data_IF_831530440337
#
_entry.id   IF_831530440337
#
_cell.length_a   1.000
_cell.length_b   1.000
_cell.length_c   1.000
_cell.angle_alpha   90.00
_cell.angle_beta   90.00
_cell.angle_gamma   90.00
#
_symmetry.space_group_name_H-M   'P 1'
#
loop_
_entity.id
_entity.type
_entity.pdbx_description
1 polymer ?
#
# COMPACT_ATOMS: atom_id res chain seq x y z
N UNK A 1 6.39 -11.48 14.21
CA UNK A 1 5.91 -11.91 13.09
C UNK A 1 5.27 -12.94 13.24
N UNK A 2 3.92 -12.85 12.56
CA UNK A 2 2.92 -13.54 12.52
C UNK A 2 3.12 -14.65 11.05
N UNK A 3 3.15 -16.04 11.37
CA UNK A 3 3.37 -16.96 10.59
C UNK A 3 2.06 -18.08 10.38
N UNK A 4 2.07 -17.68 8.88
CA UNK A 4 0.46 -18.29 8.30
C UNK A 4 -0.98 -17.46 8.07
N UNK A 5 -1.15 -17.42 6.96
CA UNK A 5 -2.85 -16.54 6.51
C UNK A 5 -3.78 -16.84 7.89
N UNK A 6 -4.11 -15.81 8.68
CA UNK A 6 -5.10 -15.75 9.81
C UNK A 6 -6.60 -16.37 9.00
N UNK A 7 -6.74 -16.24 8.04
CA UNK A 7 -7.57 -16.60 6.91
C UNK A 7 -7.97 -17.97 5.80
N UNK A 8 -6.78 -18.85 6.73
CA UNK A 8 -7.08 -20.37 5.66
C UNK A 8 -8.29 -20.69 5.75
N UNK A 9 -8.04 -22.15 4.88
CA UNK A 9 -9.43 -22.90 4.99
C UNK A 9 -10.60 -23.61 6.30
N UNK A 10 -9.03 -23.53 7.28
CA UNK A 10 -9.20 -24.58 8.28
C UNK A 10 -10.59 -24.03 9.39
N UNK A 11 -11.52 -24.14 9.71
CA UNK A 11 -12.66 -24.47 10.73
C UNK A 11 -12.39 -24.16 12.28
N UNK A 12 -11.25 -24.05 12.96
CA UNK A 12 -10.44 -24.60 13.91
C UNK A 12 -11.19 -22.96 14.88
N UNK A 13 -10.91 -23.12 15.84
CA UNK A 13 -11.02 -22.41 16.80
C UNK A 13 -10.29 -21.62 16.79
N UNK A 14 -8.93 -21.76 16.87
CA UNK A 14 -7.55 -21.19 16.41
C UNK A 14 -7.40 -20.16 16.02
N UNK A 15 -8.48 -20.64 14.43
CA UNK A 15 -8.13 -19.79 12.82
C UNK A 15 -9.58 -18.76 13.49
N UNK A 16 -10.13 -18.67 13.77
CA UNK A 16 -11.51 -17.95 14.28
C UNK A 16 -10.90 -16.79 15.48
N UNK A 17 -10.06 -17.55 16.27
CA UNK A 17 -9.85 -16.24 16.87
C UNK A 17 -8.13 -15.12 16.18
N UNK A 18 -7.50 -15.69 15.61
CA UNK A 18 -6.61 -15.05 14.68
C UNK A 18 -7.35 -14.45 13.77
N UNK A 19 -8.46 -14.95 12.99
CA UNK A 19 -9.37 -13.57 12.09
C UNK A 19 -9.99 -12.87 12.95
N UNK A 20 -10.42 -12.69 14.10
CA UNK A 20 -11.13 -11.78 14.92
C UNK A 20 -9.88 -10.79 15.30
N UNK A 21 -8.84 -11.04 15.60
CA UNK A 21 -7.54 -10.71 15.85
C UNK A 21 -7.19 -9.52 14.99
N UNK A 22 -7.16 -10.21 13.64
CA UNK A 22 -6.66 -9.51 12.66
C UNK A 22 -7.43 -8.39 12.47
N UNK A 23 -8.99 -8.54 12.31
CA UNK A 23 -9.87 -7.89 11.94
C UNK A 23 -10.25 -6.52 12.79
N UNK A 24 -10.20 -6.68 14.23
CA UNK A 24 -10.10 -5.90 15.55
C UNK A 24 -8.75 -4.86 15.24
N UNK A 25 -7.16 -5.37 14.86
CA UNK A 25 -6.43 -4.69 14.66
C UNK A 25 -6.57 -3.93 13.39
N UNK A 26 -7.58 -4.53 12.43
CA UNK A 26 -7.31 -3.49 10.76
C UNK A 26 -8.52 -2.65 11.21
N UNK A 27 -9.69 -3.03 11.99
CA UNK A 27 -10.66 -1.75 12.35
C UNK A 27 -10.24 -0.57 13.23
N UNK A 28 -9.53 -0.63 13.64
CA UNK A 28 -8.91 0.02 14.37
C UNK A 28 -7.53 1.46 13.80
N UNK A 29 -7.15 0.74 12.73
CA UNK A 29 -6.02 1.33 12.44
C UNK A 29 -6.48 1.71 11.04
N UNK A 30 -7.54 1.26 10.15
CA UNK A 30 -7.73 1.78 8.77
C UNK A 30 -8.37 3.15 8.81
N UNK A 31 -8.94 4.05 10.00
CA UNK A 31 -9.15 4.98 9.41
C UNK A 31 -8.13 5.82 9.49
N UNK A 32 -6.89 5.79 9.65
CA UNK A 32 -5.37 6.23 9.35
C UNK A 32 -5.38 6.02 8.08
N UNK A 33 -5.44 4.81 7.98
CA UNK A 33 -5.07 4.38 6.31
C UNK A 33 -5.97 5.45 5.07
N UNK A 34 -7.28 5.23 5.50
CA UNK A 34 -8.45 5.99 4.61
C UNK A 34 -7.85 7.13 4.15
N UNK A 35 -7.25 8.27 5.68
CA UNK A 35 -7.19 9.41 5.32
C UNK A 35 -6.32 10.00 5.19
N UNK A 36 -5.29 8.86 5.39
CA UNK A 36 -3.50 9.75 4.96
C UNK A 36 -3.38 10.32 3.59
N UNK A 37 -2.88 11.08 3.48
CA UNK A 37 -3.17 11.83 1.81
C UNK A 37 -1.48 11.92 1.52
N UNK A 38 -1.25 11.56 -0.44
CA UNK A 38 -0.62 11.27 -0.59
C UNK A 38 0.55 12.98 -0.39
N UNK A 39 2.12 12.20 -0.39
CA UNK A 39 2.95 13.03 0.00
C UNK A 39 3.77 13.80 -1.28
N UNK A 40 4.77 14.57 -1.23
CA UNK A 40 5.51 15.53 -2.60
C UNK A 40 5.88 13.98 -3.27
N UNK A 41 6.68 12.80 -3.24
CA UNK A 41 6.91 12.14 -3.91
C UNK A 41 6.26 11.56 -4.51
N UNK A 42 4.91 11.24 -3.96
CA UNK A 42 3.44 10.58 -4.70
C UNK A 42 3.21 11.78 -5.97
N UNK A 43 3.28 12.99 -5.60
CA UNK A 43 2.34 13.69 -6.63
C UNK A 43 3.40 13.89 -8.14
N UNK A 44 5.29 14.20 -7.54
CA UNK A 44 6.19 14.03 -8.49
C UNK A 44 6.26 12.88 -9.31
N UNK A 45 5.87 11.35 -9.00
CA UNK A 45 6.03 10.51 -9.29
C UNK A 45 4.33 10.83 -10.77
N UNK A 46 3.57 11.19 -9.96
CA UNK A 46 2.29 11.57 -11.03
C UNK A 46 2.64 12.45 -12.15
N UNK A 47 3.44 13.45 -11.64
CA UNK A 47 3.63 14.08 -12.98
C UNK A 47 4.85 13.99 -14.38
N UNK A 48 5.81 12.66 -13.43
CA UNK A 48 6.50 12.10 -14.21
C UNK A 48 5.71 10.82 -14.89
N UNK A 49 4.56 10.09 -14.68
CA UNK A 49 3.43 9.47 -15.26
C UNK A 49 2.71 10.31 -16.14
N UNK A 50 2.22 11.02 -15.83
CA UNK A 50 1.24 11.98 -16.87
C UNK A 50 2.21 12.46 -18.13
N UNK A 51 3.72 12.77 -17.75
CA UNK A 51 4.51 13.46 -18.97
C UNK A 51 4.98 12.33 -20.02
N UNK A 52 4.72 10.87 -19.05
CA UNK A 52 5.10 9.58 -20.15
C UNK A 52 6.79 9.07 -19.97
N UNK A 53 6.99 9.65 -18.97
CA UNK A 53 8.66 9.40 -18.08
C UNK A 53 8.83 8.34 -17.19
N UNK A 54 7.54 8.12 -16.55
CA UNK A 54 7.27 6.72 -16.20
C UNK A 54 5.90 6.05 -17.08
N UNK A 55 6.27 4.98 -17.52
CA UNK A 55 5.30 4.59 -18.30
C UNK A 55 4.50 3.24 -17.08
N UNK A 56 5.36 2.48 -16.27
CA UNK A 56 4.77 2.08 -15.44
C UNK A 56 5.05 2.17 -14.13
N UNK A 57 4.75 1.58 -12.63
CA UNK A 57 5.13 1.96 -11.85
C UNK A 57 4.60 0.74 -10.90
N UNK A 58 5.72 0.17 -10.25
CA UNK A 58 5.50 -0.97 -9.31
C UNK A 58 5.68 -0.96 -8.21
N UNK A 59 4.36 -1.07 -7.08
CA UNK A 59 4.64 -0.50 -5.72
C UNK A 59 4.26 -1.99 -4.82
N UNK A 60 5.19 -2.20 -3.49
CA UNK A 60 5.21 -2.87 -2.44
C UNK A 60 4.39 -2.39 -1.58
N UNK A 61 3.83 -0.98 -1.19
CA UNK A 61 2.56 -0.45 -0.60
C UNK A 61 1.12 -0.66 -0.82
N UNK A 62 0.65 -0.98 -0.04
CA UNK A 62 -1.01 -1.32 -0.15
C UNK A 62 -1.81 -0.12 -0.03
N UNK A 63 -1.60 0.89 0.08
CA UNK A 63 -2.22 2.30 1.15
C UNK A 63 -2.78 2.71 -0.47
N UNK A 64 -2.74 2.69 -1.44
CA UNK A 64 -3.43 3.25 -2.16
C UNK A 64 -2.86 4.65 -2.34
N UNK A 65 -1.85 5.39 -1.78
CA UNK A 65 -1.49 6.41 -2.37
C UNK A 65 -0.85 7.06 -3.70
N UNK A 66 -0.37 5.97 -4.31
CA UNK A 66 0.14 6.60 -6.17
C UNK A 66 -1.36 6.76 -7.02
N UNK A 67 -2.26 5.52 -6.66
CA UNK A 67 -3.51 5.88 -7.36
C UNK A 67 -4.45 7.21 -7.14
N UNK A 68 -4.37 7.69 -5.76
CA UNK A 68 -4.97 8.89 -5.07
C UNK A 68 -3.67 9.98 -5.74
N UNK A 69 -3.00 9.80 -6.03
CA UNK A 69 -2.18 11.09 -6.66
C UNK A 69 -2.58 11.34 -8.09
N UNK A 70 -3.08 10.75 -8.52
CA UNK A 70 -3.51 10.73 -10.22
C UNK A 70 -5.05 10.46 -10.46
N UNK A 71 -5.47 9.95 -9.82
CA UNK A 71 -7.16 9.92 -10.12
C UNK A 71 -8.05 10.63 -10.54
N UNK A 72 -7.43 12.03 -9.96
CA UNK A 72 -8.26 13.49 -10.93
C UNK A 72 -7.80 13.42 -12.34
N UNK A 73 -6.80 12.84 -12.73
CA UNK A 73 -5.80 13.19 -14.32
C UNK A 73 -6.52 11.80 -14.85
N UNK A 74 -6.32 10.69 -14.66
CA UNK A 74 -6.57 9.03 -15.51
C UNK A 74 -7.93 8.36 -14.94
N UNK A 75 -8.32 7.86 -15.57
CA UNK A 75 -9.33 6.40 -15.17
C UNK A 75 -8.80 5.24 -14.36
N UNK A 76 -9.70 4.62 -13.77
CA UNK A 76 -9.26 3.41 -13.61
C UNK A 76 -8.73 2.76 -14.24
N UNK A 77 -9.28 2.51 -15.46
CA UNK A 77 -8.60 1.86 -16.56
C UNK A 77 -6.89 1.82 -16.71
N UNK A 78 -6.46 3.21 -16.85
CA UNK A 78 -5.49 3.84 -17.39
C UNK A 78 -4.42 3.63 -16.09
N UNK A 79 -4.68 3.56 -14.70
CA UNK A 79 -4.37 3.85 -13.55
C UNK A 79 -4.19 2.33 -13.08
N UNK A 80 -4.98 1.34 -13.96
CA UNK A 80 -4.71 -0.14 -13.41
C UNK A 80 -3.99 -0.84 -14.13
N UNK A 81 -3.76 -0.31 -15.29
CA UNK A 81 -2.52 -1.28 -16.75
C UNK A 81 -1.27 0.06 -16.23
N UNK A 82 -1.35 1.18 -15.53
CA UNK A 82 0.10 1.80 -15.34
C UNK A 82 0.77 1.55 -13.95
N UNK A 83 -0.29 1.39 -12.89
CA UNK A 83 -0.14 1.11 -11.19
C UNK A 83 0.01 -0.22 -11.59
N UNK A 84 0.81 -1.12 -10.61
CA UNK A 84 0.28 -2.19 -10.24
C UNK A 84 1.38 -2.84 -8.45
N UNK A 85 0.20 -2.91 -7.96
CA UNK A 85 0.30 -3.00 -6.54
C UNK A 85 0.48 -4.39 -6.19
N UNK A 86 1.87 -4.63 -6.13
CA UNK A 86 2.43 -6.02 -5.81
C UNK A 86 1.76 -7.07 -4.88
N UNK A 87 1.79 -6.33 -3.52
CA UNK A 87 1.31 -6.72 -2.87
C UNK A 87 -0.03 -7.01 -2.47
N UNK A 88 -1.05 -6.38 -3.32
CA UNK A 88 -2.30 -5.97 -3.19
C UNK A 88 -3.03 -4.79 -2.37
N UNK A 89 -3.77 -4.45 -1.87
CA UNK A 89 -4.66 -3.48 -1.49
C UNK A 89 -5.20 -3.54 -0.43
N UNK A 90 -5.17 -2.08 0.68
CA UNK A 90 -5.97 -2.32 2.19
C UNK A 90 -7.62 -1.62 1.54
N UNK A 91 -7.86 -1.29 0.27
CA UNK A 91 -9.47 -0.86 -0.09
C UNK A 91 -10.39 -1.54 -0.29
N UNK A 92 -10.20 -2.55 -0.68
CA UNK A 92 -10.62 -4.14 -0.95
C UNK A 92 -10.64 -5.45 -0.20
N UNK A 93 -11.84 -5.63 -0.17
CA UNK A 93 -12.55 -7.15 1.33
C UNK A 93 -13.10 -7.99 0.24
N UNK A 94 -12.24 -9.33 -0.18
CA UNK A 94 -12.63 -10.18 -0.49
C UNK A 94 -13.31 -11.50 0.29
N UNK A 95 -14.57 -12.14 0.12
CA UNK A 95 -14.84 -13.43 0.85
C UNK A 95 -14.26 -14.46 -0.07
N UNK A 96 -14.23 -16.19 0.57
CA UNK A 96 -13.55 -17.02 -0.13
C UNK A 96 -14.26 -17.48 -1.26
N UNK A 97 -15.40 -17.15 -1.65
CA UNK A 97 -15.95 -17.23 -2.70
C UNK A 97 -16.40 -16.25 -4.37
N UNK A 98 -15.47 -15.18 -3.71
CA UNK A 98 -14.99 -14.29 -4.87
C UNK A 98 -16.01 -12.98 -4.75
N UNK A 99 -16.63 -12.91 -4.10
CA UNK A 99 -17.69 -11.20 -3.94
C UNK A 99 -16.66 -10.29 -3.07
N UNK A 100 -16.34 -9.46 -3.68
CA UNK A 100 -15.74 -8.56 -3.32
C UNK A 100 -16.52 -6.78 -3.18
N UNK A 101 -15.89 -6.56 -1.98
CA UNK A 101 -16.71 -5.40 -1.44
C UNK A 101 -15.56 -4.20 -0.88
N UNK A 102 -15.94 -2.80 -1.17
CA UNK A 102 -15.07 -1.57 -0.91
C UNK A 102 -14.93 -1.87 0.73
N UNK A 103 -13.42 -1.84 1.13
CA UNK A 103 -12.92 -1.59 3.02
C UNK A 103 -13.90 -0.61 3.38
N UNK A 104 -14.29 0.55 3.02
CA UNK A 104 -15.36 1.33 3.63
C UNK A 104 -16.46 0.77 3.76
N UNK A 105 -16.73 0.06 3.01
CA UNK A 105 -18.66 -0.57 3.48
C UNK A 105 -18.15 -1.46 4.26
N UNK A 106 -17.01 -2.44 4.08
CA UNK A 106 -16.75 -3.19 4.82
C UNK A 106 -16.48 -2.16 6.55
N UNK A 107 -16.20 -1.81 6.63
CA UNK A 107 -15.94 -0.86 8.08
C UNK A 107 -16.95 -0.52 8.43
N UNK A 108 -17.81 -0.06 8.22
CA UNK A 108 -19.27 0.68 8.67
C UNK A 108 -19.60 -0.22 8.71
N UNK A 109 -19.64 -1.80 8.50
CA UNK A 109 -20.37 -2.74 9.00
C UNK A 109 -19.70 -3.32 10.13
N UNK A 110 -18.17 -3.34 9.97
CA UNK A 110 -17.57 -3.85 11.21
C UNK A 110 -18.15 -3.24 12.41
N UNK A 111 -18.28 -1.81 12.23
CA UNK A 111 -18.73 -0.63 13.00
C UNK A 111 -20.10 -1.01 14.01
N UNK A 112 -21.48 -0.88 12.75
CA UNK A 112 -22.56 -1.73 13.12
C UNK A 112 -22.66 -2.77 14.06
N UNK A 113 -21.46 -4.12 13.45
CA UNK A 113 -21.45 -5.05 14.08
C UNK A 113 -20.94 -5.21 15.74
N UNK A 114 -19.98 -4.47 15.94
CA UNK A 114 -19.21 -3.77 17.26
C UNK A 114 -19.70 -2.53 17.75
N UNK A 115 -20.48 -2.10 18.46
CA UNK A 115 -21.30 -0.72 19.12
C UNK A 115 -20.26 -0.87 20.26
N UNK A 116 -19.99 -1.43 20.88
CA UNK A 116 -18.53 -1.17 21.88
C UNK A 116 -17.12 -0.60 21.67
N UNK A 117 -17.10 -0.81 20.24
CA UNK A 117 -15.77 -0.53 19.74
C UNK A 117 -15.69 0.98 18.48
N UNK A 118 -17.07 0.71 18.30
CA UNK A 118 -17.50 2.01 17.74
C UNK A 118 -17.14 2.81 18.91
N UNK A 119 -17.92 2.84 20.01
CA UNK A 119 -17.96 3.99 20.72
C UNK A 119 -16.29 4.40 21.66
N UNK A 120 -15.30 2.98 21.54
CA UNK A 120 -13.89 3.52 21.84
C UNK A 120 -13.43 4.13 20.56
N UNK A 121 -13.49 3.33 19.60
CA UNK A 121 -12.33 4.93 19.04
C UNK A 121 -13.49 5.75 18.44
N UNK A 122 -14.29 6.37 18.64
CA UNK A 122 -15.02 7.71 18.32
C UNK A 122 -14.61 8.14 19.50
N UNK A 123 -14.27 8.09 20.96
CA UNK A 123 -13.22 8.30 22.16
C UNK A 123 -11.80 8.32 21.67
N UNK A 124 -11.22 7.82 21.25
CA UNK A 124 -9.85 8.22 20.62
C UNK A 124 -9.76 9.41 20.05
N UNK A 125 -10.52 9.39 18.73
CA UNK A 125 -10.65 10.03 18.08
C UNK A 125 -10.74 11.65 18.27
N UNK A 126 -11.91 12.15 19.36
CA UNK A 126 -12.23 12.78 20.00
C UNK A 126 -11.28 13.43 20.90
N UNK A 127 -10.65 12.47 21.52
CA UNK A 127 -9.21 12.42 22.37
C UNK A 127 -8.04 12.91 21.22
N UNK A 128 -7.99 12.71 20.00
CA UNK A 128 -7.00 13.17 19.32
C UNK A 128 -5.70 11.94 19.82
N UNK A 129 -5.66 10.74 20.73
CA UNK A 129 -5.12 9.91 20.50
C UNK A 129 -4.78 9.03 18.98
N UNK A 130 -3.92 8.85 18.64
CA UNK A 130 -3.71 7.86 17.32
C UNK A 130 -3.00 6.36 18.26
N UNK A 131 -3.69 5.54 17.71
CA UNK A 131 -3.20 3.92 18.02
C UNK A 131 -1.53 3.88 17.30
N UNK A 132 -0.65 2.95 17.70
CA UNK A 132 0.35 2.68 16.78
C UNK A 132 0.12 1.93 15.73
N UNK A 133 -0.09 2.19 14.67
CA UNK A 133 -0.35 1.37 13.62
C UNK A 133 0.93 0.66 12.87
N UNK A 134 0.71 -0.68 12.41
CA UNK A 134 1.96 -1.12 11.47
C UNK A 134 1.53 -0.96 9.96
N UNK A 135 2.45 -1.16 9.00
CA UNK A 135 2.86 -0.55 7.66
C UNK A 135 1.51 -1.33 6.87
N UNK A 136 1.18 -2.65 7.49
CA UNK A 136 -0.17 -2.94 6.68
C UNK A 136 -1.38 -2.62 7.13
N UNK A 137 -1.64 -1.37 8.07
CA UNK A 137 -2.35 -0.76 8.77
C UNK A 137 -3.20 -0.92 10.05
N UNK A 138 -2.01 -1.91 10.18
CA UNK A 138 -3.16 -3.25 12.02
C UNK A 138 -2.43 -2.68 13.24
N UNK A 139 -3.20 -2.40 14.22
CA UNK A 139 -2.93 -1.78 15.03
C UNK A 139 -2.18 -2.51 16.41
N UNK A 140 -1.51 -2.59 17.05
CA UNK A 140 -0.86 -3.26 18.41
C UNK A 140 -1.91 -2.97 19.92
N UNK A 141 -2.22 -3.95 20.42
CA UNK A 141 -3.37 -3.90 21.37
C UNK A 141 -3.00 -4.82 22.75
N UNK A 142 -2.36 -4.09 23.64
CA UNK A 142 -2.07 -4.74 25.17
C UNK A 142 -3.19 -4.82 26.17
N UNK A 143 -3.37 -6.42 26.30
CA UNK A 143 -4.30 -6.71 27.41
C UNK A 143 -5.71 -6.52 27.06
N UNK A 144 -6.24 -6.79 26.13
CA UNK A 144 -7.85 -6.49 25.26
C UNK A 144 -7.82 -7.61 24.56
N UNK A 145 -8.90 -8.62 25.62
CA UNK A 145 -9.61 -9.39 24.70
C UNK A 145 -10.70 -9.64 23.39
N UNK A 146 -10.33 -10.03 22.44
CA UNK A 146 -10.37 -10.49 21.24
C UNK A 146 -11.64 -11.33 20.84
N UNK A 147 -12.38 -11.90 21.80
CA UNK A 147 -13.42 -12.85 21.79
C UNK A 147 -14.59 -12.29 21.00
N UNK A 148 -15.09 -10.81 21.91
CA UNK A 148 -16.20 -10.56 21.37
C UNK A 148 -15.95 -9.41 19.92
N UNK A 149 -14.72 -9.58 19.63
CA UNK A 149 -15.05 -8.84 17.93
C UNK A 149 -16.03 -9.86 17.56
N UNK A 150 -16.58 -9.20 16.45
CA UNK A 150 -17.79 -9.87 15.34
C UNK A 150 -17.81 -9.72 14.02
N UNK A 151 -17.09 -10.27 13.53
CA UNK A 151 -16.63 -10.48 11.59
C UNK A 151 -17.89 -10.61 10.91
N UNK A 152 -18.49 -9.36 10.24
CA UNK A 152 -19.64 -9.62 9.53
C UNK A 152 -19.89 -11.04 8.79
N UNK A 153 -20.95 -11.42 8.08
CA UNK A 153 -21.30 -11.98 6.94
C UNK A 153 -21.47 -11.24 5.93
N UNK A 154 -20.73 -12.11 4.79
CA UNK A 154 -20.96 -11.23 3.45
C UNK A 154 -22.12 -11.51 3.34
N UNK A 155 -22.89 -10.28 2.84
CA UNK A 155 -23.70 -9.68 2.03
C UNK A 155 -24.10 -10.82 0.84
N UNK A 156 -23.71 -10.69 0.32
CA UNK A 156 -23.54 -11.57 -1.29
C UNK A 156 -23.65 -13.32 -0.95
N UNK A 157 -23.50 -13.81 0.20
CA UNK A 157 -23.24 -15.15 0.38
C UNK A 157 -24.73 -15.07 0.73
N UNK A 158 -24.97 -14.47 2.09
CA UNK A 158 -26.31 -14.52 3.08
C UNK A 158 -27.20 -14.62 1.86
N UNK A 159 -27.46 -13.33 0.84
CA UNK A 159 -28.31 -13.13 -0.37
C UNK A 159 -28.61 -13.85 -0.78
N UNK A 160 -27.42 -15.35 -1.86
CA UNK A 160 -27.09 -16.94 -1.78
C UNK A 160 -27.46 -17.85 -0.60
N UNK A 161 -27.97 -17.48 0.50
CA UNK A 161 -28.47 -19.04 1.51
C UNK A 161 -27.30 -19.56 2.35
N UNK A 162 -26.08 -18.44 1.91
CA UNK A 162 -24.77 -19.25 2.82
C UNK A 162 -24.08 -18.20 3.54
N UNK A 163 -24.03 -19.05 4.88
CA UNK A 163 -23.24 -18.27 5.84
C UNK A 163 -21.98 -18.11 5.63
N UNK A 164 -21.07 -16.73 5.25
CA UNK A 164 -19.37 -16.90 5.37
C UNK A 164 -19.21 -15.59 6.18
N UNK A 165 -18.60 -15.89 7.23
CA UNK A 165 -17.94 -14.36 7.94
C UNK A 165 -16.05 -14.73 7.56
N UNK A 166 -15.59 -15.88 6.54
CA UNK A 166 -14.44 -15.59 5.99
C UNK A 166 -14.20 -14.73 4.93
N UNK A 167 -14.04 -13.60 5.04
CA UNK A 167 -13.95 -12.14 4.27
C UNK A 167 -11.94 -11.68 4.80
N UNK A 168 -11.47 -11.50 3.80
CA UNK A 168 -9.75 -11.32 3.81
C UNK A 168 -9.95 -10.10 3.31
N UNK A 169 -8.91 -9.10 3.63
CA UNK A 169 -8.57 -7.92 2.64
C UNK A 169 -7.73 -8.34 1.40
N UNK A 170 -8.44 -7.54 0.24
CA UNK A 170 -6.90 -8.26 -0.65
C UNK A 170 -5.69 -7.58 -0.94
N UNK A 171 -5.07 -8.13 -0.04
CA UNK A 171 -3.70 -8.44 0.88
C UNK A 171 -3.20 -9.75 0.45
N UNK A 172 -1.57 -9.43 0.03
CA UNK A 172 -0.34 -10.46 -0.10
C UNK A 172 -0.24 -10.54 0.92
N UNK A 173 -0.67 -11.85 2.51
CA UNK A 173 0.48 -12.03 3.71
C UNK A 173 1.74 -12.73 3.53
N UNK A 174 2.24 -12.17 4.38
CA UNK A 174 3.57 -13.41 4.62
C UNK A 174 3.05 -14.71 4.84
N UNK A 175 4.22 -15.18 3.13
CA UNK A 175 4.05 -16.46 3.31
C UNK A 175 2.83 -17.08 2.60
N UNK A 176 2.19 -16.41 1.70
CA UNK A 176 1.72 -15.97 0.98
C UNK A 176 1.82 -15.84 -0.60
N UNK A 177 1.77 -16.71 -2.11
CA UNK A 177 2.65 -16.47 -3.10
C UNK A 177 1.45 -15.19 -3.82
N UNK A 178 2.77 -14.37 -4.57
CA UNK A 178 1.93 -13.28 -5.79
C UNK A 178 0.79 -14.49 -6.45
N UNK A 179 -0.29 -13.36 -7.06
CA UNK A 179 -0.82 -14.31 -8.40
C UNK A 179 -0.36 -14.40 -9.31
N UNK A 180 -0.19 -15.40 -10.07
CA UNK A 180 0.91 -15.66 -11.29
C UNK A 180 0.49 -14.46 -12.40
N UNK A 181 -0.86 -14.33 -12.48
CA UNK A 181 -0.76 -13.11 -13.17
C UNK A 181 -0.24 -11.61 -13.06
N UNK A 182 -0.19 -11.21 -11.39
CA UNK A 182 0.72 -10.09 -11.29
C UNK A 182 2.11 -10.35 -11.25
N UNK A 183 2.71 -11.36 -10.80
CA UNK A 183 3.53 -11.74 -11.33
C UNK A 183 4.51 -11.79 -12.60
N UNK A 184 3.70 -12.14 -13.57
CA UNK A 184 3.77 -12.06 -14.84
C UNK A 184 4.12 -11.00 -15.52
N UNK A 185 2.54 -10.42 -15.06
CA UNK A 185 2.81 -8.57 -15.21
C UNK A 185 4.17 -7.85 -15.00
N UNK A 186 4.29 -8.40 -13.63
CA UNK A 186 5.92 -7.30 -12.83
C UNK A 186 6.82 -7.73 -14.16
N UNK A 187 6.77 -9.15 -14.35
CA UNK A 187 8.63 -9.16 -14.94
C UNK A 187 7.97 -8.46 -16.39
N UNK A 188 7.17 -8.88 -17.26
CA UNK A 188 6.73 -7.91 -18.32
C UNK A 188 6.78 -6.03 -18.29
N UNK A 189 6.50 -5.54 -17.02
CA UNK A 189 6.88 -4.12 -17.07
C UNK A 189 8.10 -3.87 -16.92
N UNK A 190 8.61 -5.02 -16.21
CA UNK A 190 10.24 -4.62 -16.43
C UNK A 190 10.92 -5.32 -17.90
N UNK A 191 10.48 -6.07 -18.40
CA UNK A 191 11.44 -6.12 -20.14
C UNK A 191 11.12 -5.04 -20.67
N UNK A 192 10.10 -4.40 -20.61
CA UNK A 192 9.41 -3.47 -21.55
C UNK A 192 10.06 -2.00 -20.92
N UNK A 193 10.72 -2.00 -19.56
CA UNK A 193 11.18 -0.37 -19.16
C UNK A 193 12.60 -0.79 -20.22
N UNK A 194 13.34 0.81 -19.91
CA UNK A 194 14.47 1.35 -20.89
C UNK A 194 15.02 1.08 -19.34
N UNK A 195 15.50 1.35 -18.16
CA UNK A 195 15.56 2.21 -16.89
C UNK A 195 14.61 1.83 -15.87
N UNK A 196 15.08 1.46 -14.79
CA UNK A 196 14.56 1.15 -12.97
C UNK A 196 14.74 2.19 -12.46
N UNK A 197 13.84 2.92 -11.70
CA UNK A 197 14.10 3.50 -10.51
C UNK A 197 13.20 3.41 -9.41
N UNK A 198 14.17 3.20 -8.70
CA UNK A 198 13.70 2.25 -7.38
C UNK A 198 13.63 3.88 -6.06
N UNK A 199 12.64 3.47 -5.19
CA UNK A 199 12.64 4.53 -4.40
C UNK A 199 11.67 4.11 -2.61
N UNK A 200 12.73 4.48 -2.07
CA UNK A 200 12.13 4.21 -0.80
C UNK A 200 11.46 2.71 -0.29
N UNK A 201 12.69 2.16 -0.50
CA UNK A 201 12.66 0.34 -0.25
C UNK A 201 14.03 -0.35 0.37
N UNK A 202 13.78 -1.21 0.87
CA UNK A 202 14.85 -1.68 1.83
C UNK A 202 15.03 -3.04 0.82
N UNK A 203 13.90 -3.44 -0.43
CA UNK A 203 14.10 -4.68 -0.68
C UNK A 203 14.02 -6.17 -0.03
N UNK A 204 13.54 -5.70 1.73
CA UNK A 204 14.04 -6.82 2.08
C UNK A 204 12.81 -7.98 1.79
N UNK A 205 11.39 -8.00 1.26
CA UNK A 205 11.09 -8.63 0.89
C UNK A 205 11.55 -9.20 -1.14
N UNK A 206 11.53 -10.61 -1.29
CA UNK A 206 12.42 -11.68 -2.13
C UNK A 206 11.29 -11.09 -3.20
N UNK A 207 10.20 -10.82 -3.09
CA UNK A 207 9.25 -10.30 -4.53
C UNK A 207 9.24 -9.57 -4.91
N UNK A 208 10.18 -8.20 -4.44
CA UNK A 208 10.33 -7.27 -5.04
C UNK A 208 12.28 -6.86 -5.35
N UNK A 209 12.85 -7.85 -4.70
CA UNK A 209 13.92 -7.82 -4.67
C UNK A 209 14.25 -8.64 -6.38
N UNK A 210 13.31 -10.08 -6.40
CA UNK A 210 13.84 -10.40 -7.81
C UNK A 210 13.56 -9.79 -8.77
N UNK A 211 12.44 -8.73 -8.83
CA UNK A 211 12.33 -7.50 -10.05
C UNK A 211 13.70 -6.94 -10.32
N UNK A 212 14.50 -6.45 -9.32
CA UNK A 212 15.43 -5.82 -9.19
C UNK A 212 16.61 -6.82 -10.00
N UNK A 213 17.14 -8.27 -9.33
CA UNK A 213 17.34 -9.16 -9.95
C UNK A 213 17.57 -9.17 -11.53
N UNK A 214 16.29 -9.53 -12.01
CA UNK A 214 15.54 -9.55 -13.41
C UNK A 214 16.56 -8.35 -13.96
N UNK A 215 16.48 -7.05 -13.52
CA UNK A 215 16.61 -6.11 -14.60
C UNK A 215 17.95 -6.09 -14.62
N UNK A 216 18.92 -6.28 -13.47
CA UNK A 216 20.48 -6.57 -13.80
C UNK A 216 20.65 -7.12 -14.65
N UNK A 217 19.85 -8.51 -14.63
CA UNK A 217 20.38 -9.88 -15.82
C UNK A 217 19.86 -9.37 -16.73
N UNK A 218 19.06 -8.33 -17.47
CA UNK A 218 18.61 -7.99 -18.46
C UNK A 218 19.86 -6.60 -19.05
N UNK A 219 20.73 -6.35 -17.94
CA UNK A 219 21.71 -5.30 -18.03
C UNK A 219 20.92 -3.87 -18.21
N UNK A 220 19.66 -3.56 -17.21
CA UNK A 220 19.50 -2.32 -17.23
C UNK A 220 19.61 -1.23 -16.49
N UNK A 221 20.01 -0.25 -16.74
CA UNK A 221 20.64 0.63 -15.53
C UNK A 221 19.27 1.03 -14.55
N UNK A 222 19.86 0.73 -13.60
CA UNK A 222 19.28 0.75 -12.46
C UNK A 222 19.72 2.10 -11.44
N UNK A 223 18.83 2.86 -11.18
CA UNK A 223 19.43 3.31 -9.82
C UNK A 223 17.97 3.51 -8.42
N UNK A 224 18.76 3.99 -7.23
CA UNK A 224 17.92 3.74 -6.08
C UNK A 224 18.00 4.83 -4.98
N UNK A 225 17.16 5.36 -4.84
CA UNK A 225 16.91 6.47 -4.02
C UNK A 225 16.15 5.30 -2.58
N UNK A 226 16.81 5.57 -1.91
CA UNK A 226 16.71 5.10 -0.27
C UNK A 226 17.73 5.76 1.06
N UNK A 227 17.17 6.01 1.80
CA UNK A 227 17.63 6.34 2.82
C UNK A 227 17.68 5.08 3.99
N UNK A 228 19.07 4.68 4.00
CA UNK A 228 19.62 3.79 4.79
C UNK A 228 19.87 2.15 4.00
N UNK A 229 20.19 1.37 4.74
CA UNK A 229 20.52 -0.02 4.05
C UNK A 229 19.34 -0.85 2.99
N UNK A 230 20.07 -0.96 1.80
CA UNK A 230 19.13 -1.83 1.25
C UNK A 230 19.48 -3.28 0.95
N UNK A 231 18.60 -4.11 0.87
CA UNK A 231 19.41 -5.90 0.53
C UNK A 231 20.22 -6.05 -1.10
N UNK A 232 19.96 -5.08 -2.06
CA UNK A 232 20.57 -4.42 -3.18
C UNK A 232 22.22 -3.60 -2.96
N UNK A 233 22.55 -3.37 -1.30
CA UNK A 233 23.72 -2.67 -1.33
C UNK A 233 24.77 -3.60 -1.65
N UNK A 234 25.43 -3.50 -2.29
CA UNK A 234 26.77 -4.36 -3.01
C UNK A 234 26.52 -5.08 -4.57
N UNK A 235 25.22 -4.91 -4.90
CA UNK A 235 24.94 -5.36 -6.54
C UNK A 235 25.52 -4.29 -7.01
N UNK A 236 26.29 -5.07 -8.28
CA UNK A 236 26.44 -4.35 -9.33
C UNK A 236 25.62 -4.00 -10.62
N UNK A 237 25.82 -3.04 -11.23
CA UNK A 237 24.51 -1.99 -12.25
C UNK A 237 23.77 -1.46 -11.07
N UNK A 238 24.00 -1.14 -9.73
CA UNK A 238 23.28 -0.12 -9.02
C UNK A 238 23.77 0.89 -8.75
N UNK A 239 23.25 2.54 -9.21
CA UNK A 239 23.70 3.64 -8.66
C UNK A 239 22.94 3.98 -7.45
N UNK A 240 23.31 4.14 -6.02
CA UNK A 240 22.52 4.57 -5.12
C UNK A 240 22.73 5.65 -4.34
N UNK A 241 21.44 6.10 -4.23
CA UNK A 241 22.13 8.21 -3.65
C UNK A 241 20.75 7.34 -2.51
N UNK A 242 21.84 8.45 -1.54
CA UNK A 242 21.19 7.77 -0.26
C UNK A 242 20.82 9.65 0.35
N UNK A 243 19.44 10.05 -0.38
CA UNK A 243 18.52 10.82 0.05
C UNK A 243 16.90 10.50 0.32
N UNK A 244 15.94 11.33 1.32
CA UNK A 244 15.24 11.42 1.32
C UNK A 244 14.08 11.63 0.27
N UNK A 245 13.33 10.51 -0.44
CA UNK A 245 12.70 11.13 -1.35
C UNK A 245 11.75 11.98 -1.77
N UNK A 246 10.90 12.72 -0.41
CA UNK A 246 10.58 13.81 -0.30
C UNK A 246 11.36 15.47 -0.41
N UNK A 247 12.68 15.30 -0.29
CA UNK A 247 13.42 16.25 -0.36
C UNK A 247 13.68 16.83 -1.79
N UNK A 248 13.70 15.27 -2.58
CA UNK A 248 14.09 15.56 -3.73
C UNK A 248 13.33 15.77 -4.84
N UNK A 249 12.55 14.70 -4.80
CA UNK A 249 11.43 14.41 -5.70
C UNK A 249 11.12 15.32 -6.54
N UNK A 250 10.57 16.68 -6.09
CA UNK A 250 10.36 17.88 -7.28
C UNK A 250 11.00 18.51 -7.92
N UNK A 251 12.13 18.72 -7.44
CA UNK A 251 13.30 19.04 -8.27
C UNK A 251 13.98 18.48 -9.01
N UNK A 252 13.90 16.86 -9.13
CA UNK A 252 14.43 16.52 -9.57
C UNK A 252 12.81 16.17 -11.27
N UNK A 253 11.87 16.18 -11.08
CA UNK A 253 10.70 16.70 -12.07
C UNK A 253 10.74 18.23 -12.44
N UNK A 254 11.49 19.23 -11.96
CA UNK A 254 12.25 20.42 -12.64
C UNK A 254 13.01 20.10 -13.47
N UNK A 255 13.86 19.58 -13.04
CA UNK A 255 15.39 19.37 -13.58
C UNK A 255 14.78 18.50 -15.15
N UNK A 256 14.00 17.22 -15.04
CA UNK A 256 13.48 16.32 -16.04
C UNK A 256 12.53 16.91 -17.07
N UNK A 257 11.78 17.85 -16.40
CA UNK A 257 10.80 18.53 -17.43
C UNK A 257 11.08 19.90 -18.00
N UNK A 258 11.97 20.38 -17.17
CA UNK A 258 12.79 22.07 -17.58
C UNK A 258 11.51 22.77 -17.32
N UNK A 259 11.49 23.71 -18.65
CA UNK A 259 10.11 24.61 -18.55
C UNK A 259 8.93 24.27 -18.24
N UNK A 260 8.65 22.81 -18.35
CA UNK A 260 7.64 22.55 -19.04
C UNK A 260 6.96 22.57 -17.34
N UNK A 261 7.90 22.06 -16.15
CA UNK A 261 7.57 21.95 -14.92
C UNK A 261 6.57 23.53 -14.32
N UNK A 262 7.04 24.50 -14.68
CA UNK A 262 6.40 25.58 -14.51
C UNK A 262 5.64 26.37 -15.74
N UNK A 263 4.43 25.84 -16.59
CA UNK A 263 3.81 26.56 -17.63
C UNK A 263 3.16 25.60 -17.76
N UNK A 264 3.05 24.33 -17.60
CA UNK A 264 2.27 23.17 -17.40
C UNK A 264 0.73 22.83 -16.18
N UNK A 265 -0.06 23.84 -15.94
CA UNK A 265 -0.91 23.73 -15.12
C UNK A 265 -0.95 22.50 -14.52
N UNK A 266 -1.36 21.50 -14.86
CA UNK A 266 -1.45 20.25 -14.49
C UNK A 266 -0.07 19.94 -13.54
N UNK A 267 0.70 20.09 -14.42
CA UNK A 267 2.26 19.56 -13.75
C UNK A 267 2.58 21.10 -12.49
N UNK A 268 2.29 21.84 -12.76
CA UNK A 268 2.29 22.78 -11.58
C UNK A 268 1.38 22.71 -10.38
N UNK A 269 0.10 22.15 -10.72
CA UNK A 269 -0.45 21.32 -9.36
C UNK A 269 -0.26 20.83 -9.05
N UNK A 270 0.43 19.44 -9.47
CA UNK A 270 0.85 18.16 -9.15
C UNK A 270 1.93 18.85 -7.72
N UNK A 271 3.10 19.26 -8.22
CA UNK A 271 4.13 19.98 -7.76
C UNK A 271 4.27 20.65 -7.02
N UNK A 272 2.91 21.57 -6.37
CA UNK A 272 2.55 22.14 -5.46
C UNK A 272 2.10 21.13 -4.39
N UNK A 273 1.36 20.30 -5.05
CA UNK A 273 0.30 19.10 -3.39
C UNK A 273 1.45 18.57 -3.11
N UNK A 274 0.66 17.84 -1.65
CA UNK A 274 1.27 16.83 -1.01
C UNK A 274 1.73 17.27 0.26
N UNK A 275 1.81 16.52 1.33
CA UNK A 275 2.00 16.73 2.61
C UNK A 275 3.28 16.96 2.32
N UNK A 276 4.57 17.76 3.23
CA UNK A 276 5.86 17.87 3.38
C UNK A 276 5.72 17.40 4.95
N UNK A 277 5.90 16.40 5.47
CA UNK A 277 6.93 16.08 6.30
C UNK A 277 8.35 16.57 6.29
N UNK A 278 8.86 17.27 6.80
CA UNK A 278 10.38 17.52 6.65
C UNK A 278 10.17 16.05 7.67
N UNK A 279 11.54 15.40 7.77
CA UNK A 279 12.15 14.51 8.56
C UNK A 279 12.12 15.05 9.52
N UNK A 280 11.70 14.31 11.07
CA UNK A 280 12.32 14.71 12.12
C UNK A 280 13.79 14.98 12.19
N UNK A 281 14.37 15.68 12.62
CA UNK A 281 15.85 16.20 13.01
C UNK A 281 15.98 15.32 13.81
N UNK A 282 17.17 14.58 13.69
CA UNK A 282 17.65 13.30 14.63
C UNK A 282 18.36 14.22 15.83
N UNK A 283 17.89 15.68 16.13
CA UNK A 283 18.34 16.33 17.39
C UNK A 283 17.44 16.65 18.33
N UNK A 284 16.22 15.46 18.28
CA UNK A 284 15.43 15.86 19.43
C UNK A 284 15.49 13.79 20.15
N UNK A 285 16.63 13.83 21.40
CA UNK A 285 16.66 13.31 22.60
C UNK A 285 16.89 11.70 22.51
#
# INVERSE_FOLDING_TARGET
MYSLSPFSKHRSRQYRNSRQRYWLRSYLGYPLVRDTQPNTTHYALAALQHTGHINHLITQNVDGLHHRAIDHLWDDARIDTRILELHGTLHRVHCQFGHVVSRDAFQDRLSASNPKWKAFVDELEATGKKPRTNPDGDVELEGVSYDDFVVPECLACLAQGRHNTNQKPELIFFGESIPQSIKERSFRDIERSDKLFLIGTTLATFSAYRLVKHALELKKPVLLLNVGPTRADGLEGIDKIEIATSRVMRDVVRAVLGRRASIDPVIVNLLNNGIHRPPLDDNDG
#
